data_IF_797787302251
#
_entry.id   IF_797787302251
#
_cell.length_a   1.000
_cell.length_b   1.000
_cell.length_c   1.000
_cell.angle_alpha   90.00
_cell.angle_beta   90.00
_cell.angle_gamma   90.00
#
_symmetry.space_group_name_H-M   'P 1'
#
loop_
_entity.id
_entity.type
_entity.pdbx_description
1 polymer ?
#
# COMPACT_ATOMS: atom_id res chain seq x y z
N UNK A 1 13.46 -10.56 -26.60
CA UNK A 1 13.03 -9.52 -25.68
C UNK A 1 13.71 -7.90 -25.93
N UNK A 2 12.70 -6.88 -26.53
CA UNK A 2 13.19 -6.00 -25.76
C UNK A 2 13.19 -4.74 -25.25
N UNK A 3 14.55 -5.39 -24.69
CA UNK A 3 14.40 -4.08 -23.33
C UNK A 3 13.59 -2.99 -23.35
N UNK A 4 13.33 -2.54 -22.27
CA UNK A 4 12.28 -0.99 -22.61
C UNK A 4 11.08 -1.04 -22.63
N UNK A 5 10.64 -2.20 -23.71
CA UNK A 5 9.12 -1.82 -23.87
C UNK A 5 8.38 -2.57 -22.74
N UNK A 6 8.14 -1.42 -21.65
CA UNK A 6 6.68 -1.94 -20.66
C UNK A 6 6.08 -2.95 -21.28
N UNK A 7 5.61 -3.54 -21.04
CA UNK A 7 4.14 -4.09 -21.68
C UNK A 7 3.15 -3.47 -20.64
N UNK A 8 2.52 -2.61 -21.03
CA UNK A 8 1.30 -1.65 -20.90
C UNK A 8 -0.06 -2.48 -20.07
N UNK A 9 -0.18 -3.46 -20.93
CA UNK A 9 -1.07 -4.64 -20.43
C UNK A 9 -0.42 -5.00 -18.82
N UNK A 10 0.75 -5.17 -18.55
CA UNK A 10 0.83 -6.06 -17.38
C UNK A 10 0.89 -4.78 -16.31
N UNK A 11 1.54 -3.39 -16.99
CA UNK A 11 1.49 -2.08 -15.81
C UNK A 11 -0.37 -1.72 -15.35
N UNK A 12 -0.89 -1.88 -16.36
CA UNK A 12 -2.70 -2.18 -16.28
C UNK A 12 -2.93 -2.70 -14.83
N UNK A 13 -2.58 -4.18 -15.47
CA UNK A 13 -3.51 -5.21 -14.56
C UNK A 13 -2.46 -4.84 -13.00
N UNK A 14 -1.20 -4.53 -12.77
CA UNK A 14 -0.60 -4.17 -11.60
C UNK A 14 -1.65 -3.41 -10.94
N UNK A 15 -1.59 -1.93 -12.19
CA UNK A 15 -2.50 -0.36 -11.26
C UNK A 15 -3.46 -1.09 -10.74
N UNK A 16 -4.21 -2.00 -11.54
CA UNK A 16 -5.78 -2.30 -11.11
C UNK A 16 -6.00 -3.35 -10.55
N UNK A 17 -5.00 -3.95 -9.57
CA UNK A 17 -4.82 -4.57 -9.05
C UNK A 17 -4.23 -4.76 -7.24
N UNK A 18 -3.80 -3.04 -7.71
CA UNK A 18 -3.01 -2.39 -6.35
C UNK A 18 -4.59 -1.87 -5.74
N UNK A 19 -5.54 -1.07 -7.03
CA UNK A 19 -6.52 -0.20 -6.41
C UNK A 19 -6.97 -1.60 -5.89
N UNK A 20 -7.49 -2.29 -6.25
CA UNK A 20 -8.71 -3.52 -6.00
C UNK A 20 -8.11 -3.82 -4.39
N UNK A 21 -6.70 -4.21 -4.44
CA UNK A 21 -6.49 -4.29 -2.96
C UNK A 21 -6.83 -3.59 -2.04
N UNK A 22 -6.55 -2.03 -2.62
CA UNK A 22 -6.82 -0.89 -1.53
C UNK A 22 -8.34 -0.99 -1.09
N UNK A 23 -8.98 -1.07 -2.10
CA UNK A 23 -10.51 -1.36 -1.94
C UNK A 23 -10.96 -1.81 -0.63
N UNK A 24 -10.60 -3.21 -0.89
CA UNK A 24 -10.65 -4.51 0.04
C UNK A 24 -9.71 -3.90 1.37
N UNK A 25 -8.83 -3.30 1.57
CA UNK A 25 -8.18 -2.96 2.64
C UNK A 25 -8.93 -2.00 3.56
N UNK A 26 -9.26 -0.95 2.78
CA UNK A 26 -9.99 0.11 3.36
C UNK A 26 -11.65 -0.30 3.67
N UNK A 27 -12.38 -1.07 2.93
CA UNK A 27 -13.43 -1.56 3.50
C UNK A 27 -13.38 -2.40 4.80
N UNK A 28 -12.52 -3.39 4.65
CA UNK A 28 -12.62 -4.17 6.10
C UNK A 28 -11.70 -3.11 7.19
N UNK A 29 -10.83 -2.17 6.70
CA UNK A 29 -10.53 -1.74 8.43
C UNK A 29 -11.69 -0.86 8.50
N UNK A 30 -12.42 0.25 7.72
CA UNK A 30 -13.79 1.02 8.42
C UNK A 30 -14.80 -0.04 8.38
N UNK A 31 -15.12 -1.34 8.29
CA UNK A 31 -16.14 -2.31 9.04
C UNK A 31 -15.31 -2.62 10.58
N UNK A 32 -13.40 -2.80 10.76
CA UNK A 32 -12.98 -3.14 11.84
C UNK A 32 -13.21 -1.79 12.47
N UNK A 33 -13.26 -0.74 12.06
CA UNK A 33 -13.01 0.40 13.21
C UNK A 33 -14.77 0.80 13.38
N UNK A 34 -15.59 0.42 12.76
CA UNK A 34 -17.39 0.60 13.02
C UNK A 34 -17.57 -0.13 14.25
N UNK A 35 -16.93 -1.87 13.72
CA UNK A 35 -17.12 -2.72 14.90
C UNK A 35 -16.79 -2.49 15.94
N UNK A 36 -15.48 -1.78 16.45
CA UNK A 36 -14.57 -1.80 17.67
C UNK A 36 -13.88 -2.62 17.97
N UNK A 37 -13.88 -3.22 19.08
CA UNK A 37 -12.96 -3.94 19.97
C UNK A 37 -14.13 -4.80 20.54
N UNK A 38 -13.60 -6.06 20.83
CA UNK A 38 -13.02 -6.87 20.36
C UNK A 38 -12.83 -7.02 18.97
N UNK A 39 -11.58 -6.94 18.38
CA UNK A 39 -11.78 -7.06 16.89
C UNK A 39 -12.34 -8.34 16.17
N UNK A 40 -13.28 -8.64 15.18
CA UNK A 40 -13.59 -10.10 14.57
C UNK A 40 -12.24 -10.73 13.52
N UNK A 41 -11.73 -11.60 14.26
CA UNK A 41 -10.62 -12.29 13.35
C UNK A 41 -10.24 -12.81 11.90
N UNK A 42 -11.38 -12.98 11.19
CA UNK A 42 -12.01 -12.67 10.16
C UNK A 42 -11.48 -11.71 9.26
N UNK A 43 -12.30 -10.55 9.54
CA UNK A 43 -11.89 -9.11 9.40
C UNK A 43 -10.57 -8.93 9.31
N UNK A 44 -10.22 -8.95 10.21
CA UNK A 44 -8.41 -8.39 11.06
C UNK A 44 -7.93 -9.28 10.11
N UNK A 45 -8.11 -10.65 9.96
CA UNK A 45 -6.93 -11.11 8.69
C UNK A 45 -6.93 -11.10 7.73
N UNK A 46 -8.00 -10.71 6.87
CA UNK A 46 -8.21 -10.43 5.41
C UNK A 46 -7.58 -9.16 5.48
N UNK A 47 -7.77 -7.73 6.32
CA UNK A 47 -7.44 -6.80 6.44
C UNK A 47 -5.69 -6.95 6.32
N UNK A 48 -5.41 -7.40 7.35
CA UNK A 48 -3.71 -7.85 7.42
C UNK A 48 -3.26 -8.34 6.14
N UNK A 49 -3.70 -9.42 5.34
CA UNK A 49 -3.43 -10.41 3.77
C UNK A 49 -3.29 -9.29 2.73
N UNK A 50 -4.49 -8.33 2.95
CA UNK A 50 -4.94 -7.90 1.61
C UNK A 50 -3.80 -6.57 1.73
N UNK A 51 -2.90 -5.83 3.06
CA UNK A 51 -2.01 -5.16 2.91
C UNK A 51 -0.81 -5.99 2.94
N UNK A 52 -0.26 -6.75 3.47
CA UNK A 52 0.86 -7.31 3.38
C UNK A 52 0.89 -7.89 1.52
N UNK A 53 -0.31 -8.36 0.78
CA UNK A 53 -0.52 -8.55 -0.99
C UNK A 53 -0.21 -7.07 -1.79
N UNK A 54 -0.49 -5.99 -0.61
CA UNK A 54 -0.56 -4.25 -1.33
C UNK A 54 1.18 -4.41 -1.53
N UNK A 55 1.96 -4.74 -0.16
CA UNK A 55 3.00 -4.08 -0.54
C UNK A 55 4.34 -5.18 -1.17
N UNK A 56 3.54 -6.17 -1.12
CA UNK A 56 4.33 -7.35 -2.21
C UNK A 56 3.97 -6.50 -3.62
N UNK A 57 2.80 -6.38 -4.03
CA UNK A 57 2.69 -5.95 -5.30
C UNK A 57 3.13 -4.84 -5.93
N UNK A 58 3.55 -3.91 -4.69
CA UNK A 58 4.12 -2.72 -5.46
C UNK A 58 5.42 -2.62 -5.34
N UNK A 59 6.19 -3.23 -4.71
CA UNK A 59 7.52 -3.75 -4.52
C UNK A 59 7.93 -4.43 -6.02
N UNK A 60 6.73 -5.54 -6.24
CA UNK A 60 6.79 -6.05 -7.42
C UNK A 60 6.78 -5.14 -9.08
N UNK A 61 6.05 -4.46 -8.76
CA UNK A 61 5.92 -3.40 -9.62
C UNK A 61 7.01 -2.27 -9.48
N UNK A 62 7.59 -2.17 -8.69
CA UNK A 62 9.05 -1.25 -8.78
C UNK A 62 10.02 -1.49 -9.10
N UNK A 63 10.18 -2.92 -8.91
CA UNK A 63 11.35 -3.87 -9.49
C UNK A 63 11.40 -4.05 -10.92
N UNK A 64 9.86 -4.71 -11.54
CA UNK A 64 9.45 -4.58 -12.61
C UNK A 64 10.24 -3.23 -13.43
N UNK A 65 9.53 -2.38 -13.10
CA UNK A 65 9.66 -1.05 -14.03
C UNK A 65 11.28 -0.51 -13.79
N UNK A 66 12.15 -0.87 -12.64
CA UNK A 66 13.72 -0.43 -12.75
C UNK A 66 14.41 -2.20 -13.72
N UNK A 67 14.44 -2.61 -13.70
CA UNK A 67 14.26 -3.95 -14.60
C UNK A 67 14.02 -3.13 -16.30
N UNK A 68 13.02 -2.70 -16.55
CA UNK A 68 12.42 -2.63 -17.43
C UNK A 68 12.98 -1.58 -18.60
N UNK A 69 13.22 -0.31 -17.79
CA UNK A 69 13.37 1.04 -17.67
C UNK A 69 14.39 1.89 -17.15
N UNK A 70 14.44 1.70 -16.33
CA UNK A 70 15.44 2.26 -14.98
C UNK A 70 14.04 3.00 -14.13
N UNK A 71 14.29 3.82 -12.83
CA UNK A 71 13.81 4.58 -11.77
C UNK A 71 14.59 5.77 -11.78
N UNK A 72 13.86 7.19 -12.09
CA UNK A 72 13.96 8.32 -11.80
C UNK A 72 14.45 8.34 -10.28
N UNK A 73 15.40 9.11 -9.90
CA UNK A 73 15.59 9.78 -8.65
C UNK A 73 14.44 10.07 -8.26
N UNK A 74 13.43 11.13 -8.57
CA UNK A 74 11.90 11.43 -8.14
C UNK A 74 11.58 9.73 -7.79
N UNK A 75 11.42 9.00 -8.89
CA UNK A 75 10.55 7.76 -8.65
C UNK A 75 11.05 6.94 -7.47
N UNK A 76 11.96 6.84 -7.35
CA UNK A 76 13.14 6.15 -6.53
C UNK A 76 12.34 7.06 -5.07
N UNK A 77 12.80 8.15 -4.58
CA UNK A 77 12.46 8.91 -3.29
C UNK A 77 11.03 9.21 -3.13
N UNK A 78 9.68 9.27 -3.96
CA UNK A 78 8.77 8.47 -3.44
C UNK A 78 8.29 7.59 -3.38
N UNK A 79 8.73 6.28 -3.93
CA UNK A 79 8.84 4.94 -3.77
C UNK A 79 9.19 4.39 -2.53
N UNK A 80 10.68 5.27 -2.04
CA UNK A 80 10.97 5.16 -0.35
C UNK A 80 9.92 5.68 0.40
N UNK A 81 9.55 6.53 0.42
CA UNK A 81 8.38 7.67 1.09
C UNK A 81 6.84 6.64 1.46
N UNK A 82 6.61 5.96 0.43
CA UNK A 82 5.51 5.49 0.19
C UNK A 82 5.87 4.21 0.97
N UNK A 83 6.63 3.70 0.69
CA UNK A 83 7.43 2.31 1.73
C UNK A 83 7.39 2.74 3.48
N UNK A 84 7.83 4.16 3.85
CA UNK A 84 7.98 4.37 5.18
C UNK A 84 6.06 4.39 5.28
N UNK A 85 5.46 5.06 4.37
CA UNK A 85 4.19 5.43 5.02
C UNK A 85 3.06 3.78 5.26
N UNK A 86 3.85 2.73 4.31
CA UNK A 86 3.11 1.58 4.51
C UNK A 86 3.89 0.90 5.99
N UNK A 87 5.32 1.01 6.38
CA UNK A 87 5.54 0.67 7.80
C UNK A 87 5.22 1.43 8.72
N UNK A 88 4.82 2.58 8.74
CA UNK A 88 3.88 3.11 9.48
C UNK A 88 2.68 2.77 9.76
N UNK A 89 1.85 2.33 8.61
CA UNK A 89 0.50 1.92 8.73
C UNK A 89 0.44 0.27 9.46
N UNK A 90 1.01 -0.25 8.70
CA UNK A 90 1.48 -1.54 9.42
C UNK A 90 1.89 -1.56 11.28
N UNK A 91 2.67 -0.60 11.41
CA UNK A 91 2.97 -0.66 12.74
C UNK A 91 2.12 -0.60 13.61
N UNK A 92 1.38 0.70 12.93
CA UNK A 92 0.04 1.35 14.13
C UNK A 92 -1.37 0.63 13.91
N UNK A 93 -1.31 -0.28 13.03
CA UNK A 93 -2.41 -1.21 13.08
C UNK A 93 -1.91 -2.37 14.06
N UNK A 94 -0.73 -3.06 13.69
CA UNK A 94 -0.33 -3.58 14.80
C UNK A 94 -0.52 -3.68 16.52
N UNK A 95 -0.26 -2.53 16.69
CA UNK A 95 -0.62 -1.75 17.95
C UNK A 95 -1.94 -2.02 18.23
N UNK A 96 -2.97 -1.39 17.25
CA UNK A 96 -3.92 -1.10 17.70
C UNK A 96 -4.44 -2.67 17.65
N UNK A 97 -3.83 -3.90 17.14
CA UNK A 97 -4.70 -5.00 16.60
C UNK A 97 -4.21 -5.80 18.00
N UNK A 98 -3.31 -5.49 18.78
CA UNK A 98 -2.97 -6.50 19.89
C UNK A 98 -3.85 -5.88 21.28
N UNK A 99 -4.25 -4.76 21.27
CA UNK A 99 -5.37 -4.65 22.39
C UNK A 99 -4.71 -3.68 22.96
N UNK A 100 -4.98 -3.30 24.46
CA UNK A 100 -4.85 -2.46 25.49
C UNK A 100 -5.13 -1.30 25.60
N UNK A 101 -4.51 -0.36 26.53
CA UNK A 101 -4.15 0.96 26.14
C UNK A 101 -3.61 1.79 25.24
N UNK A 102 -4.17 1.57 24.20
CA UNK A 102 -3.42 2.67 23.13
C UNK A 102 -3.29 3.89 22.99
N UNK A 103 -2.72 4.47 22.59
CA UNK A 103 -2.60 6.36 23.15
C UNK A 103 -3.28 6.56 21.42
N UNK A 104 -4.20 7.90 21.98
CA UNK A 104 -5.09 8.28 20.77
C UNK A 104 -4.24 9.01 19.66
N UNK A 105 -2.85 9.02 19.91
CA UNK A 105 -2.22 9.59 18.51
C UNK A 105 -1.69 8.38 17.90
N UNK A 106 -1.83 7.04 17.95
CA UNK A 106 -1.46 5.91 16.93
C UNK A 106 -3.03 5.48 16.33
N UNK A 107 -4.15 5.73 17.07
CA UNK A 107 -5.09 5.53 16.27
C UNK A 107 -5.28 6.63 14.84
N UNK A 108 -4.96 8.49 15.40
CA UNK A 108 -4.65 9.33 14.60
C UNK A 108 -4.00 8.65 13.44
N UNK A 109 -2.71 8.50 13.29
CA UNK A 109 -1.52 7.96 12.77
C UNK A 109 -2.25 7.20 11.87
N UNK A 110 -2.37 5.68 12.25
CA UNK A 110 -3.28 4.68 11.70
C UNK A 110 -4.37 5.23 10.58
N UNK A 111 -5.05 6.21 10.91
CA UNK A 111 -6.29 6.76 10.26
C UNK A 111 -5.07 7.41 9.19
N UNK A 112 -4.37 7.89 9.30
CA UNK A 112 -3.71 9.34 8.45
C UNK A 112 -3.04 8.42 7.23
N UNK A 113 -1.87 8.01 7.75
CA UNK A 113 -0.79 7.12 7.09
C UNK A 113 -1.65 6.31 5.93
N UNK A 114 -2.47 5.41 6.39
CA UNK A 114 -3.11 4.70 5.00
C UNK A 114 -3.54 5.54 3.68
N UNK A 115 -4.11 6.55 4.44
CA UNK A 115 -4.49 7.92 3.16
C UNK A 115 -3.02 8.44 2.63
N UNK A 116 -2.08 8.68 3.40
CA UNK A 116 -0.86 9.31 2.62
C UNK A 116 -0.54 7.75 1.79
N UNK A 117 -0.58 6.94 2.27
CA UNK A 117 -0.13 5.64 1.54
C UNK A 117 -0.68 5.73 -0.31
N UNK A 118 -2.01 5.51 0.17
CA UNK A 118 -2.80 6.13 -1.54
C UNK A 118 -2.12 6.99 -1.84
N UNK A 119 -1.72 8.32 -1.40
CA UNK A 119 -1.55 9.46 -2.68
C UNK A 119 -0.33 9.29 -2.84
N UNK A 120 0.33 8.24 -1.92
CA UNK A 120 2.19 8.31 -2.56
C UNK A 120 1.69 7.18 -3.42
N UNK A 121 1.43 6.38 -3.36
CA UNK A 121 1.16 4.63 -4.33
C UNK A 121 0.66 5.67 -5.82
N UNK A 122 -0.12 6.21 -5.91
CA UNK A 122 -0.74 6.97 -6.83
C UNK A 122 0.48 7.76 -7.23
N UNK A 123 0.74 8.34 -6.90
CA UNK A 123 1.81 9.35 -7.30
C UNK A 123 3.13 8.64 -7.74
N UNK A 124 3.65 7.67 -7.17
CA UNK A 124 4.44 6.18 -7.36
C UNK A 124 4.14 6.32 -8.92
N UNK A 125 3.05 5.15 -9.09
CA UNK A 125 2.64 4.94 -10.63
C UNK A 125 2.37 5.93 -11.63
N UNK A 126 2.19 6.75 -11.51
CA UNK A 126 2.16 8.45 -12.16
C UNK A 126 3.46 8.93 -12.77
N UNK A 127 4.47 8.63 -11.66
CA UNK A 127 5.95 8.32 -12.11
C UNK A 127 6.97 7.86 -12.99
N UNK A 128 6.40 6.28 -13.09
CA UNK A 128 6.87 5.06 -13.84
C UNK A 128 6.02 5.02 -14.37
N UNK A 129 5.15 5.66 -15.12
CA UNK A 129 4.38 5.86 -16.09
C UNK A 129 4.94 6.89 -17.00
N UNK A 130 5.51 7.95 -16.50
CA UNK A 130 6.07 9.21 -17.12
C UNK A 130 7.74 8.95 -17.61
N UNK A 131 7.85 7.79 -16.73
CA UNK A 131 9.66 7.41 -17.25
C UNK A 131 9.94 6.77 -18.10
N UNK A 132 9.26 6.38 -19.01
CA UNK A 132 9.38 5.55 -20.09
C UNK A 132 9.02 6.61 -21.67
#
# INVERSE_FOLDING_TARGET
MILGNLDVSSVTNRVMATGALYAVIFTFGFLLARSGSPYSTLLLTIHKLASVAAVILLYKTFTYVNQTQGLSVLAMAVGALTGLAFIGTVATGGLISIGGQIPEIVYLAHRVTPVLSVVLTAASLLLLNSSG
#
